data_IF_804917976459
#
_entry.id   IF_804917976459
#
_cell.length_a   1.000
_cell.length_b   1.000
_cell.length_c   1.000
_cell.angle_alpha   90.00
_cell.angle_beta   90.00
_cell.angle_gamma   90.00
#
_symmetry.space_group_name_H-M   'P 1'
#
loop_
_entity.id
_entity.type
_entity.pdbx_description
1 polymer ?
#
# COMPACT_ATOMS: atom_id res chain seq x y z
N UNK A 1 1.63 26.06 4.10
CA UNK A 1 0.62 24.91 4.52
C UNK A 1 1.87 23.53 3.81
N UNK A 2 2.20 22.97 4.83
CA UNK A 2 3.19 22.06 4.04
C UNK A 2 2.39 21.22 3.67
N UNK A 3 3.20 20.50 2.70
CA UNK A 3 2.72 19.39 1.56
C UNK A 3 2.51 18.02 2.63
N UNK A 4 1.60 16.99 2.00
CA UNK A 4 2.09 15.67 2.55
C UNK A 4 3.71 14.84 2.19
N UNK A 5 4.45 15.26 1.12
CA UNK A 5 5.26 15.34 0.84
C UNK A 5 5.85 15.64 2.06
N UNK A 6 6.18 16.60 1.95
CA UNK A 6 7.57 17.51 3.17
C UNK A 6 7.05 16.89 4.36
N UNK A 7 6.05 16.80 5.07
CA UNK A 7 5.40 15.89 5.74
C UNK A 7 6.32 14.32 6.27
N UNK A 8 6.04 13.92 5.16
CA UNK A 8 6.58 12.30 5.68
C UNK A 8 8.19 12.13 4.98
N UNK A 9 8.83 13.14 4.21
CA UNK A 9 10.16 13.59 4.27
C UNK A 9 10.64 13.77 5.88
N UNK A 10 10.24 14.74 6.60
CA UNK A 10 10.36 15.13 7.77
C UNK A 10 10.49 13.98 9.03
N UNK A 11 9.86 12.64 8.25
CA UNK A 11 9.52 11.56 8.95
C UNK A 11 10.64 10.21 9.19
N UNK A 12 11.26 10.61 7.33
CA UNK A 12 11.61 9.01 6.60
C UNK A 12 12.58 8.39 7.87
N UNK A 13 13.36 9.31 7.91
CA UNK A 13 14.71 8.84 9.31
C UNK A 13 14.48 7.78 10.54
N UNK A 14 12.90 8.00 10.97
CA UNK A 14 12.37 7.60 11.67
C UNK A 14 11.23 6.79 12.07
N UNK A 15 10.93 6.82 10.71
CA UNK A 15 9.16 5.73 10.20
C UNK A 15 9.42 4.31 11.06
N UNK A 16 10.68 3.67 10.71
CA UNK A 16 11.10 2.46 11.23
C UNK A 16 10.85 2.74 12.39
N UNK A 17 11.45 3.47 13.19
CA UNK A 17 11.03 3.32 14.72
C UNK A 17 9.79 3.36 15.41
N UNK A 18 9.18 3.74 14.57
CA UNK A 18 7.75 4.20 15.27
C UNK A 18 7.12 2.77 14.96
N UNK A 19 7.26 1.69 14.27
CA UNK A 19 6.25 0.78 13.78
C UNK A 19 6.83 -0.09 15.42
N UNK A 20 5.47 -0.96 15.34
CA UNK A 20 5.33 -2.07 16.29
C UNK A 20 6.18 -2.87 16.17
N UNK A 21 6.49 -3.89 17.16
CA UNK A 21 7.43 -4.86 17.50
C UNK A 21 7.59 -5.98 16.70
N UNK A 22 5.46 -6.25 16.22
CA UNK A 22 5.63 -7.48 15.29
C UNK A 22 5.09 -7.08 14.09
N UNK A 23 5.94 -5.93 13.61
CA UNK A 23 5.45 -5.79 11.95
C UNK A 23 5.69 -6.86 11.24
N UNK A 24 6.83 -7.44 11.42
CA UNK A 24 7.06 -8.68 10.48
C UNK A 24 5.83 -9.33 10.43
N UNK A 25 5.33 -9.57 11.45
CA UNK A 25 4.33 -11.13 11.49
C UNK A 25 3.28 -10.52 10.89
N UNK A 26 2.71 -9.16 11.12
CA UNK A 26 1.69 -8.33 10.54
C UNK A 26 1.46 -8.29 8.96
N UNK A 27 2.97 -7.78 8.65
CA UNK A 27 3.34 -7.82 7.07
C UNK A 27 3.29 -9.39 6.51
N UNK A 28 3.73 -10.04 7.19
CA UNK A 28 3.71 -11.89 6.45
C UNK A 28 2.39 -12.33 6.72
N UNK A 29 1.09 -11.77 7.65
CA UNK A 29 -0.17 -12.24 7.48
C UNK A 29 -0.45 -11.30 6.45
N UNK A 30 -0.35 -10.06 5.94
CA UNK A 30 -1.02 -9.48 4.73
C UNK A 30 -0.72 -10.55 3.68
N UNK A 31 0.63 -10.98 2.87
CA UNK A 31 1.17 -11.17 2.03
C UNK A 31 0.81 -12.57 1.64
N UNK A 32 0.76 -13.30 2.72
CA UNK A 32 0.04 -14.74 3.31
C UNK A 32 -1.61 -14.81 2.86
N UNK A 33 -2.38 -13.64 2.73
CA UNK A 33 -3.50 -13.67 2.59
C UNK A 33 -4.29 -12.78 1.68
N UNK A 34 -3.03 -12.16 1.15
CA UNK A 34 -3.43 -11.48 -0.16
C UNK A 34 -3.45 -12.66 -1.43
N UNK A 35 -2.66 -13.54 -1.54
CA UNK A 35 -2.67 -14.27 -2.85
C UNK A 35 -1.69 -13.64 -3.63
N UNK A 36 -0.61 -13.03 -3.33
CA UNK A 36 0.60 -13.04 -4.06
C UNK A 36 1.18 -13.90 -4.30
N UNK A 37 1.98 -14.49 -5.48
CA UNK A 37 2.44 -15.81 -5.72
C UNK A 37 3.98 -15.03 -6.44
N UNK A 38 4.57 -16.44 -6.71
CA UNK A 38 5.61 -16.15 -7.35
C UNK A 38 5.02 -15.98 -8.86
N UNK A 39 6.34 -15.03 -10.01
CA UNK A 39 6.02 -14.55 -11.48
C UNK A 39 5.17 -13.21 -11.19
N UNK A 40 5.01 -12.79 -10.23
CA UNK A 40 3.91 -11.44 -10.48
C UNK A 40 4.94 -10.38 -10.60
N UNK A 41 4.49 -9.31 -11.43
CA UNK A 41 5.10 -8.13 -11.59
C UNK A 41 3.73 -6.97 -10.34
N UNK A 42 4.90 -6.78 -9.51
CA UNK A 42 3.60 -5.83 -8.33
C UNK A 42 3.78 -4.44 -8.12
N UNK A 43 2.76 -4.07 -8.26
CA UNK A 43 3.31 -2.15 -7.78
C UNK A 43 2.96 -2.19 -6.24
N UNK A 44 4.04 -1.35 -5.60
CA UNK A 44 3.88 -0.77 -4.31
C UNK A 44 3.53 0.70 -4.08
N UNK A 45 2.29 1.07 -3.99
CA UNK A 45 1.87 2.31 -3.86
C UNK A 45 1.92 3.29 -2.41
N UNK A 46 2.89 4.17 -2.19
CA UNK A 46 3.22 4.42 -1.46
C UNK A 46 4.04 3.04 -0.52
N UNK A 47 5.08 3.35 -1.16
CA UNK A 47 6.31 2.14 -0.26
C UNK A 47 6.70 2.67 0.81
N UNK A 48 6.79 3.83 1.38
CA UNK A 48 7.40 4.29 2.34
C UNK A 48 8.87 3.90 2.22
N UNK A 49 9.33 3.65 3.57
CA UNK A 49 10.44 3.17 3.96
C UNK A 49 10.84 1.81 3.14
N UNK A 50 9.65 1.14 2.58
CA UNK A 50 9.44 -0.70 1.95
C UNK A 50 9.54 -1.48 2.30
N UNK A 51 9.03 -1.36 3.74
CA UNK A 51 8.67 -2.22 5.19
C UNK A 51 8.71 -4.13 4.61
N UNK A 52 7.10 -3.70 3.65
CA UNK A 52 6.64 -4.75 3.26
C UNK A 52 7.68 -5.39 2.06
N UNK A 53 8.64 -4.98 1.47
CA UNK A 53 9.53 -5.70 -0.17
C UNK A 53 9.77 -6.93 0.12
N UNK A 54 10.79 -7.08 1.90
CA UNK A 54 11.47 -8.10 2.04
C UNK A 54 10.15 -9.51 2.31
N UNK A 55 9.41 -9.16 2.85
CA UNK A 55 7.78 -9.85 3.07
C UNK A 55 7.28 -10.55 1.43
N UNK A 56 7.51 -9.56 0.59
CA UNK A 56 7.41 -10.05 -1.21
C UNK A 56 8.08 -11.07 -1.61
N UNK A 57 9.50 -10.24 -1.30
CA UNK A 57 10.56 -11.22 -2.05
C UNK A 57 10.68 -12.31 -1.50
N UNK A 58 10.41 -12.91 0.06
CA UNK A 58 10.89 -13.62 0.75
C UNK A 58 9.54 -14.56 0.28
N UNK A 59 8.36 -14.17 0.28
CA UNK A 59 7.17 -15.16 -0.02
C UNK A 59 7.17 -15.55 -1.35
N UNK A 60 7.44 -14.92 -2.38
CA UNK A 60 7.69 -15.52 -3.82
C UNK A 60 9.36 -16.44 -3.75
N UNK A 61 9.99 -16.13 -3.29
CA UNK A 61 11.44 -17.01 -2.93
C UNK A 61 11.92 -16.11 -4.28
N UNK A 62 12.43 -15.01 -4.20
CA UNK A 62 13.08 -13.55 -5.04
C UNK A 62 12.21 -13.87 -6.72
N UNK A 63 10.94 -14.86 -6.60
CA UNK A 63 10.61 -14.69 -8.27
C UNK A 63 9.39 -13.64 -8.12
N UNK A 64 9.87 -12.38 -8.10
CA UNK A 64 8.80 -11.33 -8.62
C UNK A 64 9.42 -10.39 -9.09
N UNK A 65 8.80 -8.95 -9.50
CA UNK A 65 9.41 -7.55 -10.06
C UNK A 65 7.90 -6.84 -9.20
N UNK A 66 9.26 -5.44 -8.15
CA UNK A 66 8.60 -5.40 -7.32
C UNK A 66 8.62 -3.54 -7.82
N UNK A 67 7.99 -3.19 -8.62
CA UNK A 67 7.72 -1.16 -8.99
C UNK A 67 7.44 -0.66 -7.59
N UNK A 68 7.95 0.07 -6.80
CA UNK A 68 7.89 1.01 -5.79
C UNK A 68 7.63 2.21 -5.83
N UNK A 69 6.69 2.79 -5.60
CA UNK A 69 6.39 4.21 -6.23
C UNK A 69 6.18 4.88 -4.58
N UNK A 70 6.64 5.91 -4.29
CA UNK A 70 6.06 7.19 -3.28
C UNK A 70 6.08 8.76 -3.93
N UNK A 71 5.19 9.31 -3.16
CA UNK A 71 5.70 10.92 -3.10
C UNK A 71 6.41 11.53 -2.26
N UNK A 72 7.51 11.24 -1.71
CA UNK A 72 8.20 11.18 -0.49
C UNK A 72 9.56 10.75 -1.06
N UNK A 73 10.21 11.58 -1.30
CA UNK A 73 11.69 11.32 -1.88
C UNK A 73 12.89 10.68 -1.00
N UNK A 74 12.63 11.40 0.29
CA UNK A 74 13.60 10.91 1.36
C UNK A 74 12.98 9.55 1.94
N UNK A 75 11.71 8.90 2.03
CA UNK A 75 10.75 7.99 2.40
C UNK A 75 11.50 6.62 1.22
N UNK A 76 11.90 7.11 0.27
CA UNK A 76 12.40 6.03 -1.02
C UNK A 76 13.97 6.28 -1.41
N UNK A 77 14.87 7.20 -0.23
CA UNK A 77 15.86 7.27 -0.35
C UNK A 77 16.43 6.10 0.90
N UNK A 78 15.40 6.04 2.00
CA UNK A 78 15.00 5.20 2.68
C UNK A 78 15.28 3.43 2.53
N UNK A 79 13.65 3.41 2.02
CA UNK A 79 14.15 2.20 0.99
C UNK A 79 15.15 1.56 0.43
N UNK A 80 15.11 2.60 -0.72
CA UNK A 80 16.69 2.05 -1.67
C UNK A 80 17.90 1.67 -0.75
N UNK A 81 18.11 2.56 0.30
CA UNK A 81 19.15 2.15 1.29
C UNK A 81 18.88 0.55 2.08
N UNK A 82 18.06 0.19 2.43
CA UNK A 82 17.32 -1.19 2.94
C UNK A 82 17.65 -2.44 1.97
N UNK A 83 17.13 -2.46 1.08
CA UNK A 83 16.57 -2.88 -0.17
C UNK A 83 17.53 -2.75 -1.31
N UNK A 84 18.51 -4.12 -1.59
CA UNK A 84 19.78 -4.32 -2.53
C UNK A 84 19.03 -5.60 -3.21
N UNK A 85 17.99 -5.47 -4.37
CA UNK A 85 17.76 -6.24 -5.26
C UNK A 85 17.61 -5.49 -6.64
N UNK A 86 17.46 -6.50 -7.71
CA UNK A 86 17.42 -6.27 -9.02
C UNK A 86 16.31 -6.62 -9.02
N UNK A 87 15.12 -7.40 -8.45
CA UNK A 87 13.91 -7.37 -8.48
C UNK A 87 12.84 -6.07 -8.17
N UNK A 88 13.69 -5.26 -6.98
CA UNK A 88 12.92 -4.01 -6.88
C UNK A 88 13.12 -2.36 -7.77
N UNK A 89 12.31 -1.64 -8.18
CA UNK A 89 12.83 -0.71 -8.89
C UNK A 89 11.65 1.17 -7.56
N UNK A 90 12.93 1.73 -7.39
CA UNK A 90 11.84 2.91 -6.80
C UNK A 90 12.13 4.31 -8.10
N UNK A 91 10.60 4.55 -7.65
CA UNK A 91 10.11 5.86 -8.68
C UNK A 91 9.50 6.64 -7.78
N UNK A 92 9.92 7.74 -7.36
CA UNK A 92 9.16 9.29 -7.29
C UNK A 92 7.99 9.37 -8.08
N UNK A 93 6.72 9.22 -7.68
CA UNK A 93 5.14 9.57 -8.09
C UNK A 93 4.54 9.29 -7.36
N UNK A 94 3.43 10.01 -7.87
CA UNK A 94 1.87 9.79 -6.98
C UNK A 94 0.84 8.85 -8.11
N UNK A 95 0.76 7.77 -7.78
CA UNK A 95 -0.82 7.09 -7.99
C UNK A 95 -1.59 7.64 -9.25
N UNK A 96 -2.13 8.73 -8.73
CA UNK A 96 -2.81 9.86 -9.28
C UNK A 96 -2.68 10.24 -10.85
N UNK A 97 -1.00 10.35 -11.26
CA UNK A 97 -0.71 11.05 -12.14
C UNK A 97 0.47 9.82 -12.82
N UNK A 98 0.59 8.80 -12.29
CA UNK A 98 1.58 7.50 -12.51
C UNK A 98 1.44 7.05 -13.84
N UNK A 99 2.41 7.39 -14.52
CA UNK A 99 2.87 7.40 -16.59
C UNK A 99 3.07 5.96 -16.65
N UNK A 100 1.95 5.16 -16.32
CA UNK A 100 2.27 3.58 -16.78
C UNK A 100 0.93 3.15 -17.38
N UNK A 101 1.18 2.07 -18.52
CA UNK A 101 0.63 1.61 -19.86
C UNK A 101 -0.58 0.57 -18.23
N UNK A 102 -1.63 0.46 -18.91
CA UNK A 102 -2.92 0.08 -18.27
C UNK A 102 -2.79 -1.68 -18.30
N UNK A 103 -3.68 -2.60 -17.42
CA UNK A 103 -2.64 -3.76 -17.32
C UNK A 103 -1.30 -4.16 -17.43
N UNK A 104 -0.94 -3.74 -16.80
CA UNK A 104 1.28 -3.93 -16.25
C UNK A 104 1.50 -4.38 -15.30
N UNK A 105 0.41 -4.75 -14.01
CA UNK A 105 0.88 -5.57 -12.94
C UNK A 105 -0.20 -6.42 -12.48
N UNK A 106 0.07 -7.70 -11.99
CA UNK A 106 -0.49 -8.88 -11.92
C UNK A 106 -0.99 -8.79 -10.37
N UNK A 107 -0.37 -7.22 -9.02
CA UNK A 107 -0.78 -7.17 -8.02
C UNK A 107 -0.56 -5.41 -7.98
N UNK A 108 -1.67 -5.30 -7.01
CA UNK A 108 -1.56 -3.37 -6.67
C UNK A 108 -1.79 -3.70 -5.16
N UNK A 109 -0.25 -2.69 -4.26
CA UNK A 109 -0.72 -3.30 -3.01
C UNK A 109 -0.37 -1.86 -2.82
N UNK A 110 -1.43 -1.57 -1.79
CA UNK A 110 -1.07 -0.34 -0.52
C UNK A 110 -1.31 -0.70 0.40
N UNK A 111 -0.40 -0.64 1.49
CA UNK A 111 0.75 -0.88 2.71
C UNK A 111 0.63 0.45 3.61
N UNK A 112 -0.02 1.15 4.65
CA UNK A 112 0.06 1.27 5.15
C UNK A 112 -0.62 3.11 4.83
N UNK A 113 -0.96 3.41 3.42
CA UNK A 113 -1.02 4.31 2.68
C UNK A 113 -2.39 5.09 2.45
N UNK A 114 -3.52 3.90 2.24
CA UNK A 114 -4.54 4.34 1.65
C UNK A 114 -5.41 5.42 2.78
N UNK A 115 -5.42 5.90 3.77
CA UNK A 115 -5.93 7.02 4.33
C UNK A 115 -5.38 8.11 3.53
N UNK A 116 -4.48 8.48 3.43
CA UNK A 116 -3.47 9.69 2.83
C UNK A 116 -4.28 10.33 1.26
N UNK A 117 -5.23 9.24 0.67
CA UNK A 117 -5.43 9.46 -0.60
C UNK A 117 -6.30 10.60 -0.52
N UNK A 118 -6.20 11.44 -1.38
CA UNK A 118 -7.22 12.32 -1.46
C UNK A 118 -8.30 12.17 -2.33
N UNK A 119 -8.57 11.70 -3.06
CA UNK A 119 -9.29 10.98 -3.90
C UNK A 119 -9.73 9.06 -4.15
N UNK A 120 -9.55 8.50 -2.73
CA UNK A 120 -9.70 7.52 -2.48
C UNK A 120 -10.38 6.90 -3.83
N UNK A 121 -11.51 7.05 -4.59
CA UNK A 121 -12.43 6.22 -5.47
C UNK A 121 -11.40 6.26 -6.61
N UNK A 122 -10.91 7.72 -7.21
CA UNK A 122 -9.94 7.96 -8.32
C UNK A 122 -8.65 6.48 -8.12
N UNK A 123 -8.15 6.46 -7.03
CA UNK A 123 -6.80 5.35 -6.86
C UNK A 123 -7.38 4.36 -7.63
N UNK A 124 -8.86 3.68 -6.68
CA UNK A 124 -9.19 2.66 -6.47
C UNK A 124 -9.17 2.25 -8.33
N UNK A 125 -9.86 3.28 -9.13
CA UNK A 125 -10.51 2.95 -10.51
C UNK A 125 -8.86 3.12 -11.36
N UNK A 126 -7.79 3.57 -10.55
CA UNK A 126 -6.16 3.65 -11.07
C UNK A 126 -5.53 2.21 -11.14
N UNK A 127 -5.68 1.97 -9.70
CA UNK A 127 -4.92 0.60 -9.75
C UNK A 127 -5.94 -0.83 -10.21
N UNK A 128 -7.39 -0.28 -10.28
CA UNK A 128 -8.07 -1.40 -11.46
C UNK A 128 -7.79 -0.97 -12.87
N UNK A 129 -6.99 -0.23 -13.32
CA UNK A 129 -6.49 0.21 -14.82
C UNK A 129 -4.93 -0.69 -15.42
N UNK A 130 -4.37 -0.44 -13.92
CA UNK A 130 -3.14 -0.67 -13.32
C UNK A 130 -2.72 -2.23 -13.95
N UNK A 131 -4.07 -2.71 -13.22
CA UNK A 131 -4.29 -4.60 -12.97
C UNK A 131 -4.06 -5.19 -14.64
N UNK A 132 -3.44 -6.59 -14.60
CA UNK A 132 -3.80 -7.32 -15.55
C UNK A 132 -5.40 -8.08 -15.42
N UNK A 133 -5.77 -9.11 -16.25
CA UNK A 133 -7.37 -9.34 -15.90
C UNK A 133 -6.35 -11.02 -15.11
N UNK A 134 -7.78 -10.89 -14.10
CA UNK A 134 -7.20 -11.99 -12.67
C UNK A 134 -6.17 -11.30 -11.71
N UNK A 135 -5.53 -9.76 -11.91
CA UNK A 135 -5.12 -9.35 -10.81
C UNK A 135 -5.26 -8.73 -10.16
N UNK A 136 -5.01 -8.55 -8.82
CA UNK A 136 -5.16 -8.24 -7.17
C UNK A 136 -5.08 -7.00 -6.55
N UNK A 137 -5.85 -6.30 -5.80
CA UNK A 137 -5.32 -5.23 -5.58
C UNK A 137 -5.54 -5.89 -3.89
N UNK A 138 -4.83 -5.40 -3.47
CA UNK A 138 -4.60 -5.44 -1.82
C UNK A 138 -4.34 -3.83 -0.69
N UNK A 139 -5.05 -3.85 0.14
CA UNK A 139 -4.73 -2.64 0.83
C UNK A 139 -5.08 -3.24 2.69
N UNK A 140 -3.83 -2.76 3.17
CA UNK A 140 -3.51 -3.00 4.35
C UNK A 140 -3.50 -2.22 5.08
N UNK A 141 -3.24 -2.08 6.80
CA UNK A 141 -2.83 -1.80 7.80
C UNK A 141 -2.09 -2.47 8.86
N UNK A 142 -0.92 -2.39 9.20
CA UNK A 142 -0.34 -3.40 10.07
C UNK A 142 -0.78 -2.39 12.16
N UNK A 143 -2.30 -1.95 11.51
CA UNK A 143 -2.66 -1.36 12.44
C UNK A 143 -4.41 -1.49 12.66
N UNK A 144 -5.56 -1.07 13.86
CA UNK A 144 -6.53 -1.76 13.48
C UNK A 144 -6.87 0.00 12.60
N UNK A 145 -8.00 0.15 12.32
CA UNK A 145 -8.73 1.10 11.68
C UNK A 145 -8.94 2.30 12.72
N UNK A 146 -9.27 1.77 13.76
CA UNK A 146 -9.78 3.01 14.80
C UNK A 146 -8.55 3.65 15.73
N UNK A 147 -7.35 2.86 15.81
CA UNK A 147 -6.59 3.44 16.30
C UNK A 147 -5.44 4.01 14.98
N UNK A 148 -5.44 4.03 13.30
CA UNK A 148 -5.08 5.16 12.83
C UNK A 148 -5.79 5.84 12.73
N UNK A 149 -7.32 6.16 12.84
CA UNK A 149 -8.04 7.45 12.70
C UNK A 149 -7.55 7.65 14.04
N UNK A 150 -7.33 7.38 15.11
CA UNK A 150 -7.23 8.07 16.24
C UNK A 150 -6.17 8.93 16.52
N UNK A 151 -4.52 8.40 15.91
CA UNK A 151 -3.24 8.50 15.57
C UNK A 151 -3.28 10.22 14.73
N UNK A 152 -4.24 9.85 13.61
CA UNK A 152 -4.50 10.78 12.88
C UNK A 152 -5.18 12.44 13.51
N UNK A 153 -6.37 11.78 13.88
CA UNK A 153 -7.10 12.98 14.66
C UNK A 153 -6.24 13.72 15.97
N UNK A 154 -5.71 13.39 16.54
CA UNK A 154 -4.67 13.34 17.43
C UNK A 154 -3.37 14.46 17.04
N UNK A 155 -3.00 14.69 15.73
CA UNK A 155 -1.56 14.99 14.95
C UNK A 155 -2.23 16.33 14.39
N UNK A 156 -1.47 17.41 14.83
CA UNK A 156 -1.71 18.83 14.47
C UNK A 156 -1.09 18.62 12.90
N UNK A 157 -1.22 18.17 11.73
CA UNK A 157 -0.58 18.34 10.58
C UNK A 157 -1.74 17.91 9.59
N UNK A 158 -0.74 17.74 8.18
CA UNK A 158 -1.83 17.49 7.21
C UNK A 158 -2.51 16.29 7.15
N UNK A 159 -2.54 15.39 8.06
CA UNK A 159 -2.87 14.11 7.74
C UNK A 159 -3.72 14.24 8.69
N UNK A 160 -4.22 14.99 9.43
CA UNK A 160 -5.16 15.06 10.69
C UNK A 160 -6.85 14.64 10.12
N UNK A 161 -7.09 14.90 9.24
CA UNK A 161 -8.37 14.29 8.57
C UNK A 161 -8.57 13.35 7.32
N UNK A 162 -7.22 12.58 7.40
CA UNK A 162 -6.75 11.27 6.99
C UNK A 162 -7.20 9.67 7.85
N UNK A 163 -8.42 9.53 6.74
CA UNK A 163 -9.55 8.50 7.59
C UNK A 163 -9.29 7.00 6.22
N UNK A 164 -8.64 5.72 7.45
CA UNK A 164 -9.01 4.60 6.72
C UNK A 164 -10.83 4.26 6.94
N UNK A 165 -11.18 3.67 5.54
CA UNK A 165 -12.90 3.85 5.92
C UNK A 165 -12.94 2.20 6.01
N UNK A 166 -14.44 1.56 6.95
CA UNK A 166 -14.90 0.60 7.55
C UNK A 166 -14.96 -0.06 6.71
N UNK A 167 -14.96 -1.51 6.63
CA UNK A 167 -14.89 -2.81 5.92
C UNK A 167 -15.82 -2.83 4.68
N UNK A 168 -17.33 -2.10 5.24
CA UNK A 168 -18.68 -2.09 4.20
C UNK A 168 -18.39 -0.97 3.49
N UNK A 169 -17.72 0.17 3.81
CA UNK A 169 -17.47 1.07 3.17
C UNK A 169 -16.26 0.91 1.80
N UNK A 170 -14.69 0.24 2.65
CA UNK A 170 -14.56 -0.22 1.38
C UNK A 170 -14.59 -1.85 0.54
N UNK A 171 -15.99 -2.26 1.22
CA UNK A 171 -15.82 -3.34 -0.20
C UNK A 171 -17.12 -2.67 -0.50
N UNK A 172 -17.98 -1.40 -0.68
CA UNK A 172 -18.55 -1.11 -1.59
C UNK A 172 -17.70 0.04 -2.46
N UNK A 173 -16.35 0.68 -1.90
CA UNK A 173 -15.84 0.99 -2.89
C UNK A 173 -15.09 0.26 -3.96
N UNK A 174 -14.85 -0.93 -3.45
CA UNK A 174 -13.99 -1.71 -4.37
C UNK A 174 -14.88 -2.21 -5.36
N UNK A 175 -16.38 -2.42 -4.98
CA UNK A 175 -17.27 -3.35 -6.06
C UNK A 175 -17.44 -1.69 -6.91
N UNK A 176 -17.66 -0.63 -6.31
CA UNK A 176 -17.85 0.34 -7.99
C UNK A 176 -16.64 0.59 -8.44
N UNK A 177 -15.33 0.63 -8.00
CA UNK A 177 -13.98 0.55 -8.71
C UNK A 177 -14.22 -0.62 -10.12
N UNK A 178 -15.17 -1.64 -9.61
CA UNK A 178 -15.13 -2.99 -10.42
C UNK A 178 -14.37 -4.33 -10.27
N UNK A 179 -14.02 -3.96 -9.01
CA UNK A 179 -13.49 -5.32 -8.21
C UNK A 179 -14.17 -6.37 -8.10
N UNK A 180 -14.35 -7.51 -7.58
CA UNK A 180 -14.87 -8.57 -7.71
C UNK A 180 -14.20 -9.26 -6.27
N UNK A 181 -14.73 -10.68 -5.97
CA UNK A 181 -14.15 -11.76 -4.84
C UNK A 181 -13.12 -11.11 -3.83
N UNK A 182 -14.31 -10.04 -2.97
CA UNK A 182 -13.74 -8.91 -2.10
C UNK A 182 -13.84 -9.66 -0.67
N UNK A 183 -12.45 -9.62 0.16
CA UNK A 183 -12.60 -9.87 1.30
C UNK A 183 -12.07 -8.98 1.86
N UNK A 184 -12.74 -8.69 3.04
CA UNK A 184 -11.72 -7.53 4.33
C UNK A 184 -11.89 -7.79 5.53
N UNK A 185 -10.86 -7.93 6.53
CA UNK A 185 -10.94 -8.24 7.85
C UNK A 185 -10.23 -6.65 8.40
N UNK A 186 -11.49 -6.54 9.42
CA UNK A 186 -10.77 -4.95 10.67
C UNK A 186 -10.58 -5.87 12.10
N UNK A 187 -9.30 -5.84 12.43
CA UNK A 187 -8.84 -6.31 13.70
C UNK A 187 -8.59 -5.36 14.50
N UNK A 188 -8.78 -5.22 15.96
CA UNK A 188 -8.07 -4.19 16.71
C UNK A 188 -6.94 -3.90 15.74
N UNK A 189 -5.74 -4.37 15.74
CA UNK A 189 -4.61 -4.61 15.51
C UNK A 189 -4.54 -4.73 13.78
N UNK A 190 -4.94 -5.00 13.43
CA UNK A 190 -4.86 -5.57 12.23
C UNK A 190 -6.40 -5.40 10.77
N UNK A 191 -5.96 -4.24 9.77
CA UNK A 191 -6.84 -4.15 9.06
C UNK A 191 -6.32 -4.55 7.51
N UNK A 192 -7.16 -5.07 6.94
CA UNK A 192 -6.53 -6.03 5.45
C UNK A 192 -8.05 -6.14 4.31
N UNK A 193 -7.98 -5.52 3.69
CA UNK A 193 -8.66 -5.56 2.15
C UNK A 193 -8.23 -5.89 1.00
N UNK A 194 -8.60 -7.18 0.03
CA UNK A 194 -8.08 -7.44 -1.13
C UNK A 194 -9.57 -7.95 -1.82
N UNK A 195 -9.28 -7.28 -3.29
CA UNK A 195 -10.09 -8.32 -4.22
C UNK A 195 -9.16 -8.77 -5.26
N UNK A 196 -10.27 -8.80 -6.19
CA UNK A 196 -9.76 -9.30 -8.02
C UNK A 196 -10.38 -8.62 -9.33
N UNK A 197 -9.74 -7.99 -9.71
CA UNK A 197 -10.32 -7.68 -11.29
C UNK A 197 -10.69 -9.01 -12.16
N UNK A 198 -11.88 -9.36 -12.02
CA UNK A 198 -12.60 -10.28 -12.96
C UNK A 198 -12.77 -9.40 -14.46
N UNK A 199 -12.81 -10.22 -15.75
CA UNK A 199 -12.93 -9.95 -16.81
C UNK A 199 -14.37 -9.24 -17.17
#
# INVERSE_FOLDING_TARGET
MTSQAEFFDSYADKWDSLERDDICELLDRVVRESGIEPGMDILDVGTGTGVIIPCLLQSTNNNCNIRAIDISKEMLRVAASKVSSDKVSFELADIEDFDCADASFDAVICNAVYPHFSDKAHVLKRAWSLLRPEGIIVISHPTGRDAVNQVHSETDSVVSEDRAPCIDEMKRMLSAAGFSDISATDEPEFYLAHARKRQ
#
